data_IF_798243553327
#
_entry.id   IF_798243553327
#
_cell.length_a   1.000
_cell.length_b   1.000
_cell.length_c   1.000
_cell.angle_alpha   90.00
_cell.angle_beta   90.00
_cell.angle_gamma   90.00
#
_symmetry.space_group_name_H-M   'P 1'
#
loop_
_entity.id
_entity.type
_entity.pdbx_description
1 polymer ?
#
# COMPACT_ATOMS: atom_id res chain seq x y z
N UNK A 1 -4.32 -13.58 -0.72
CA UNK A 1 -3.26 -13.24 -1.00
C UNK A 1 -2.19 -13.02 -0.16
N UNK A 2 -1.06 -12.69 -0.33
CA UNK A 2 0.34 -12.84 0.60
C UNK A 2 1.22 -11.23 0.94
N UNK A 3 1.40 -10.73 1.13
CA UNK A 3 2.75 -10.10 1.56
C UNK A 3 3.74 -10.22 2.52
N UNK A 4 4.82 -10.32 1.88
CA UNK A 4 6.04 -11.21 2.92
C UNK A 4 6.64 -9.47 3.61
N UNK A 5 6.74 -9.41 4.69
CA UNK A 5 7.08 -8.58 5.74
C UNK A 5 8.53 -9.32 6.66
N UNK A 6 9.40 -8.73 5.69
CA UNK A 6 11.12 -9.38 6.73
C UNK A 6 11.31 -7.92 6.83
N UNK A 7 12.63 -8.02 8.14
CA UNK A 7 13.65 -7.32 8.64
C UNK A 7 13.97 -6.27 7.65
N UNK A 8 14.88 -7.11 6.26
CA UNK A 8 14.97 -6.78 4.96
C UNK A 8 14.23 -6.26 3.64
N UNK A 9 12.56 -5.99 3.92
CA UNK A 9 11.90 -5.92 3.30
C UNK A 9 12.11 -4.41 3.09
N UNK A 10 11.62 -4.11 1.86
CA UNK A 10 11.89 -2.43 1.42
C UNK A 10 10.44 -2.21 1.35
N UNK A 11 10.11 -0.97 1.46
CA UNK A 11 8.80 -0.45 1.07
C UNK A 11 8.32 -0.41 -0.39
N UNK A 12 9.53 -0.32 -1.00
CA UNK A 12 9.52 -0.67 -2.51
C UNK A 12 9.07 -1.54 -3.06
N UNK A 13 9.63 -2.89 -2.24
CA UNK A 13 9.35 -4.71 -2.68
C UNK A 13 7.75 -4.62 -1.98
N UNK A 14 7.31 -4.23 -0.67
CA UNK A 14 5.69 -4.40 -0.57
C UNK A 14 5.35 -3.37 -1.54
N UNK A 15 5.09 -2.64 -2.69
CA UNK A 15 4.48 -2.04 -3.34
C UNK A 15 4.87 -3.30 -4.64
N UNK A 16 5.80 -3.85 -4.93
CA UNK A 16 5.83 -4.67 -5.92
C UNK A 16 5.09 -5.68 -5.79
N UNK A 17 4.96 -6.49 -4.75
CA UNK A 17 4.37 -7.77 -4.25
C UNK A 17 2.91 -7.16 -4.07
N UNK A 18 2.23 -6.15 -3.60
CA UNK A 18 0.86 -5.63 -3.79
C UNK A 18 0.51 -5.58 -5.42
N UNK A 19 1.12 -5.32 -6.17
CA UNK A 19 0.78 -4.76 -7.59
C UNK A 19 1.04 -6.08 -8.05
N UNK A 20 1.77 -6.83 -8.17
CA UNK A 20 2.00 -8.24 -8.73
C UNK A 20 0.28 -8.74 -8.99
N UNK A 21 -0.07 -8.21 -7.65
CA UNK A 21 -1.95 -9.17 -7.69
C UNK A 21 -2.80 -8.15 -7.65
N UNK A 22 -2.51 -6.92 -8.28
CA UNK A 22 -3.55 -5.81 -8.32
C UNK A 22 -2.87 -4.90 -9.13
N UNK A 23 -2.47 -5.07 -10.55
CA UNK A 23 -1.99 -4.61 -11.96
C UNK A 23 -2.41 -2.74 -11.79
N UNK A 24 -3.48 -2.99 -11.36
CA UNK A 24 -4.04 -1.28 -11.94
C UNK A 24 -4.22 -0.54 -10.45
N UNK A 25 -3.66 -1.32 -9.18
CA UNK A 25 -3.71 -0.60 -7.79
C UNK A 25 -2.22 -0.74 -7.71
N UNK A 26 -2.08 0.46 -7.01
CA UNK A 26 -0.46 0.69 -6.49
C UNK A 26 -0.48 1.28 -4.72
N UNK A 27 -0.15 0.65 -4.22
CA UNK A 27 0.43 0.94 -2.53
C UNK A 27 1.05 1.98 -2.77
N UNK A 28 0.76 3.06 -1.69
CA UNK A 28 2.25 4.73 -0.96
C UNK A 28 1.64 4.46 0.00
N UNK A 29 3.48 5.05 1.01
CA UNK A 29 3.30 4.55 2.31
C UNK A 29 3.12 6.24 2.59
N UNK A 30 2.35 7.09 3.86
CA UNK A 30 1.97 8.02 4.38
C UNK A 30 3.44 8.24 5.05
N UNK A 31 3.94 9.63 5.26
CA UNK A 31 4.79 9.81 6.10
C UNK A 31 4.58 9.46 7.15
N UNK A 32 5.60 8.82 7.89
CA UNK A 32 5.43 7.87 9.61
C UNK A 32 6.58 8.94 10.28
N UNK A 33 5.57 9.64 11.62
CA UNK A 33 5.91 10.07 13.04
C UNK A 33 6.81 9.17 13.87
N UNK A 34 7.89 8.28 13.53
CA UNK A 34 8.35 7.77 14.61
C UNK A 34 9.23 8.38 15.72
N UNK A 35 9.09 8.02 16.80
CA UNK A 35 8.78 8.96 18.14
C UNK A 35 10.71 8.40 18.17
N UNK A 36 11.67 8.41 17.13
CA UNK A 36 12.99 8.46 17.62
C UNK A 36 13.69 9.61 18.22
N UNK A 37 14.88 9.45 18.50
CA UNK A 37 15.99 10.78 19.28
C UNK A 37 16.57 11.60 17.82
N UNK A 38 16.33 10.93 16.35
CA UNK A 38 16.59 11.50 15.59
C UNK A 38 16.06 12.23 14.61
N UNK A 39 14.46 12.50 14.96
CA UNK A 39 13.28 13.11 13.93
C UNK A 39 12.77 12.47 12.54
N UNK A 40 12.04 12.88 11.89
CA UNK A 40 11.23 12.49 10.97
C UNK A 40 11.58 12.21 9.93
N UNK A 41 11.51 11.05 9.04
CA UNK A 41 11.58 10.48 7.56
C UNK A 41 10.47 10.98 6.94
N UNK A 42 11.20 11.86 5.76
CA UNK A 42 10.27 12.39 4.66
C UNK A 42 9.45 11.52 3.98
N UNK A 43 8.62 11.94 3.46
CA UNK A 43 7.72 11.16 2.43
C UNK A 43 8.75 10.36 1.53
N UNK A 44 9.36 11.75 0.97
CA UNK A 44 10.72 11.49 -0.42
C UNK A 44 11.48 10.28 0.62
N UNK A 45 11.88 9.79 1.26
CA UNK A 45 12.91 9.24 1.77
C UNK A 45 11.95 7.46 1.64
N UNK A 46 10.92 7.48 2.13
CA UNK A 46 9.74 6.34 2.44
C UNK A 46 9.57 5.80 0.79
N UNK A 47 9.44 6.60 -0.33
CA UNK A 47 9.61 6.43 -1.05
C UNK A 47 10.13 6.11 -2.10
N UNK A 48 12.16 6.02 -1.17
CA UNK A 48 12.76 5.54 -2.21
C UNK A 48 13.55 4.58 -1.37
N UNK A 49 12.26 3.85 -0.85
CA UNK A 49 12.74 2.39 -0.66
C UNK A 49 13.43 2.24 0.62
N UNK A 50 12.77 2.77 1.47
CA UNK A 50 13.25 2.77 2.96
C UNK A 50 12.88 1.15 3.87
N UNK A 51 13.87 0.57 4.88
CA UNK A 51 13.73 -0.22 5.10
C UNK A 51 12.00 -0.54 6.00
N UNK A 52 11.47 -1.64 5.87
CA UNK A 52 10.00 -1.39 6.55
C UNK A 52 9.79 -0.81 7.93
N UNK A 53 10.76 -1.98 8.56
CA UNK A 53 11.16 -1.69 10.18
C UNK A 53 11.50 -0.06 10.45
N UNK A 54 11.92 0.67 9.76
CA UNK A 54 12.53 1.71 9.67
C UNK A 54 11.58 2.92 9.49
N UNK A 55 10.47 2.43 8.51
CA UNK A 55 9.34 2.97 8.41
C UNK A 55 7.91 2.93 9.23
N UNK A 56 8.61 1.92 10.26
CA UNK A 56 7.25 1.47 11.18
C UNK A 56 7.05 1.83 12.50
N UNK A 57 5.93 1.93 13.16
CA UNK A 57 5.85 2.36 14.14
C UNK A 57 6.40 1.10 15.25
N UNK A 58 5.76 0.04 15.13
CA UNK A 58 6.22 -1.14 15.73
C UNK A 58 6.86 -2.37 14.71
N UNK A 59 7.84 -2.79 14.53
CA UNK A 59 8.07 -3.62 13.35
C UNK A 59 7.60 -4.95 13.82
N UNK A 60 7.03 -5.90 13.26
CA UNK A 60 7.03 -7.37 13.19
C UNK A 60 7.00 -7.86 11.75
N UNK A 61 7.95 -8.83 11.91
CA UNK A 61 8.04 -9.86 10.76
C UNK A 61 6.77 -10.61 10.90
N UNK A 62 6.69 -10.95 9.21
CA UNK A 62 5.30 -11.90 9.16
C UNK A 62 4.81 -11.72 7.39
N UNK A 63 3.35 -12.59 7.33
CA UNK A 63 2.52 -12.33 6.45
C UNK A 63 1.78 -11.38 6.60
N UNK A 64 0.56 -10.60 5.64
CA UNK A 64 0.23 -9.60 5.76
C UNK A 64 -0.56 -10.75 4.92
N UNK A 65 -1.93 -10.89 5.24
CA UNK A 65 -3.48 -12.01 4.18
C UNK A 65 -4.22 -11.09 4.16
N UNK A 66 -4.34 -11.46 3.12
CA UNK A 66 -5.71 -10.32 2.63
C UNK A 66 -6.56 -11.25 1.32
N UNK A 67 -7.69 -10.55 1.12
CA UNK A 67 -8.79 -11.52 -0.23
C UNK A 67 -8.97 -10.21 -1.01
N UNK A 68 -9.45 -11.06 -2.56
CA UNK A 68 -9.75 -9.69 -3.53
C UNK A 68 -11.01 -9.14 -3.53
N UNK A 69 -11.96 -9.86 -2.51
CA UNK A 69 -13.00 -9.29 -1.34
C UNK A 69 -12.97 -8.71 -0.55
N UNK A 70 -11.83 -8.14 -0.06
CA UNK A 70 -11.65 -7.40 1.02
C UNK A 70 -11.47 -5.54 0.52
N UNK A 71 -12.31 -4.64 1.46
CA UNK A 71 -12.02 -3.39 1.08
C UNK A 71 -11.13 -3.09 1.03
N UNK A 72 -10.85 -1.71 0.55
CA UNK A 72 -9.22 -0.71 0.65
C UNK A 72 -9.13 -0.56 2.07
N UNK A 73 -9.95 0.46 3.14
CA UNK A 73 -10.33 0.42 4.04
C UNK A 73 -10.01 -1.11 4.60
N UNK A 74 -10.24 -1.78 4.77
CA UNK A 74 -9.57 -3.31 5.83
C UNK A 74 -8.07 -3.64 5.27
N UNK A 75 -7.58 -3.25 4.14
CA UNK A 75 -5.92 -3.11 3.86
C UNK A 75 -5.49 -2.30 4.50
N UNK A 76 -5.74 -0.96 4.65
CA UNK A 76 -5.13 -0.10 5.12
C UNK A 76 -4.97 0.01 6.58
N UNK A 77 -6.18 -0.45 7.41
CA UNK A 77 -6.03 -0.56 8.47
C UNK A 77 -5.69 -2.01 8.35
N UNK A 78 -5.00 -3.19 8.01
CA UNK A 78 -4.41 -4.29 8.44
C UNK A 78 -2.90 -3.45 8.60
N UNK A 79 -2.81 -3.52 7.50
CA UNK A 79 -1.18 -2.45 7.36
C UNK A 79 -1.15 -1.90 8.82
N UNK A 80 -2.33 -0.57 9.28
CA UNK A 80 -1.53 0.04 10.22
C UNK A 80 -1.84 -0.94 11.73
N UNK A 81 -2.66 -1.67 12.01
CA UNK A 81 -2.42 -2.69 13.16
C UNK A 81 -1.55 -3.92 13.15
N UNK A 82 -0.76 -4.02 11.57
CA UNK A 82 0.08 -4.90 11.77
C UNK A 82 1.64 -4.47 11.86
N UNK A 83 1.49 -3.58 11.28
CA UNK A 83 3.16 -2.95 11.29
C UNK A 83 3.17 -1.50 11.57
N UNK A 84 2.55 -0.93 11.80
CA UNK A 84 2.24 0.69 12.25
C UNK A 84 2.25 1.67 11.69
N UNK A 85 1.91 0.87 10.21
CA UNK A 85 2.02 1.79 8.57
C UNK A 85 0.86 2.75 8.74
N UNK A 86 0.85 3.48 8.30
CA UNK A 86 -0.06 4.68 7.49
C UNK A 86 0.21 4.56 5.25
N UNK A 87 -0.66 3.47 5.64
CA UNK A 87 -0.52 3.53 3.86
C UNK A 87 -2.16 4.14 3.02
N UNK A 88 -2.07 3.70 1.65
CA UNK A 88 -2.99 4.62 0.85
C UNK A 88 -2.83 3.98 -0.39
N UNK A 89 -4.32 3.50 -0.67
CA UNK A 89 -4.38 2.88 -2.34
C UNK A 89 -4.44 3.45 -3.71
N UNK A 90 -3.97 3.72 -4.12
CA UNK A 90 -4.48 4.51 -5.53
C UNK A 90 -5.15 3.16 -6.33
N UNK A 91 -6.27 3.72 -7.19
CA UNK A 91 -6.11 2.97 -8.86
C UNK A 91 -5.97 3.68 -10.15
N UNK A 92 -5.61 3.16 -11.01
CA UNK A 92 -5.36 4.05 -12.36
C UNK A 92 -6.48 4.39 -12.74
N UNK A 93 -6.31 5.66 -13.11
CA UNK A 93 -7.45 6.46 -14.30
C UNK A 93 -6.61 6.68 -15.53
N UNK A 94 -7.30 7.27 -16.46
CA UNK A 94 -7.05 7.56 -17.87
C UNK A 94 -5.63 8.95 -17.46
N UNK A 95 -6.32 10.06 -16.68
CA UNK A 95 -5.25 10.78 -16.42
C UNK A 95 -3.86 10.31 -15.31
N UNK A 96 -3.81 9.20 -14.69
CA UNK A 96 -3.17 9.19 -13.94
C UNK A 96 -3.00 8.37 -12.53
N UNK A 97 -2.82 8.21 -11.65
CA UNK A 97 -3.55 7.75 -10.33
C UNK A 97 -4.23 8.80 -9.35
N UNK A 98 -5.57 7.59 -9.05
CA UNK A 98 -6.44 8.56 -7.97
C UNK A 98 -6.59 7.82 -6.67
N UNK A 99 -6.45 8.42 -5.69
CA UNK A 99 -6.60 8.52 -4.44
C UNK A 99 -7.94 7.35 -4.77
N UNK A 100 -8.21 6.11 -3.16
CA UNK A 100 -9.31 5.53 -3.25
C UNK A 100 -10.22 6.08 -2.22
N UNK A 101 -9.95 7.41 -1.63
CA UNK A 101 -10.62 7.46 -0.14
C UNK A 101 -12.25 7.35 -0.26
N UNK A 102 -12.53 8.16 -1.62
CA UNK A 102 -14.26 8.27 -1.69
C UNK A 102 -14.89 6.62 -1.89
N UNK A 103 -14.04 5.92 -2.30
CA UNK A 103 -14.56 4.55 -2.62
C UNK A 103 -13.84 3.16 -1.64
N UNK A 104 -13.17 3.50 -0.99
CA UNK A 104 -12.37 2.83 0.15
C UNK A 104 -13.66 1.67 0.68
N UNK A 105 -14.82 1.83 0.35
CA UNK A 105 -15.52 0.46 1.03
C UNK A 105 -15.94 -0.23 -0.32
N UNK A 106 -14.97 0.48 -1.48
CA UNK A 106 -15.36 -0.98 -2.41
C UNK A 106 -13.97 -1.90 -2.08
N UNK A 107 -14.24 -3.36 -2.84
CA UNK A 107 -12.80 -4.72 -2.67
C UNK A 107 -12.46 -4.08 -3.46
N UNK A 108 -10.71 -5.17 -3.39
CA UNK A 108 -9.86 -4.43 -3.84
C UNK A 108 -10.01 -5.28 -5.47
N UNK A 109 -10.38 -6.10 -5.73
CA UNK A 109 -10.91 -6.76 -7.29
C UNK A 109 -11.71 -5.78 -7.82
N UNK A 110 -12.83 -5.08 -7.09
CA UNK A 110 -13.39 -3.85 -8.01
C UNK A 110 -12.93 -2.86 -8.34
N UNK A 111 -12.09 -2.04 -7.44
CA UNK A 111 -11.44 -1.23 -8.10
C UNK A 111 -10.06 -1.66 -8.69
N UNK A 112 -9.39 -2.75 -8.58
CA UNK A 112 -8.56 -3.12 -9.77
C UNK A 112 -9.13 -2.95 -11.35
N UNK A 113 -10.38 -4.17 -10.84
CA UNK A 113 -11.33 -3.95 -12.62
C UNK A 113 -11.95 -2.71 -12.82
N UNK A 114 -12.55 -1.71 -12.29
CA UNK A 114 -12.28 -0.70 -12.98
C UNK A 114 -10.95 0.38 -13.01
N UNK A 115 -10.12 -0.10 -12.50
CA UNK A 115 -8.60 0.07 -13.23
C UNK A 115 -8.07 -0.14 -14.63
N UNK A 116 -8.76 -1.25 -14.96
CA UNK A 116 -8.62 -1.92 -16.06
C UNK A 116 -9.33 -1.71 -17.23
N UNK A 117 -10.62 -1.75 -16.61
CA UNK A 117 -11.75 -1.17 -17.66
C UNK A 117 -11.59 0.10 -18.42
N UNK A 118 -10.90 1.06 -17.46
CA UNK A 118 -10.30 2.18 -18.21
C UNK A 118 -9.48 2.49 -18.95
N UNK A 119 -8.04 1.68 -19.02
CA UNK A 119 -6.99 1.05 -20.05
C UNK A 119 -7.78 0.37 -21.52
N UNK A 120 -8.86 -0.73 -21.26
CA UNK A 120 -9.33 -0.80 -22.08
C UNK A 120 -10.28 -0.35 -23.01
N UNK A 121 -10.74 1.12 -22.92
CA UNK A 121 -12.05 1.93 -23.00
C UNK A 121 -11.21 3.04 -24.16
N UNK A 122 -9.77 2.75 -24.54
CA UNK A 122 -8.57 3.79 -24.87
C UNK A 122 -8.36 2.99 -26.51
N UNK A 123 -8.76 1.89 -26.84
CA UNK A 123 -8.72 1.41 -28.05
C UNK A 123 -9.98 0.45 -28.38
#
# INVERSE_FOLDING_TARGET
MELHVYKNTTTQELKSQFSRHFPFLKLEFLAYRRNTKEGFHSIKEVHKGLYVDEASEFFKEGVIYFSPSATVAELEQAFQIELGLAVKVFRRSPDGWIDTTQTSHLSLSKQNNMGAAVLRAQF
#
